data_IF_306922539565
#
_entry.id   IF_306922539565
#
_cell.length_a   1.000
_cell.length_b   1.000
_cell.length_c   1.000
_cell.angle_alpha   90.00
_cell.angle_beta   90.00
_cell.angle_gamma   90.00
#
_symmetry.space_group_name_H-M   'P 1'
#
loop_
_entity.id
_entity.type
_entity.pdbx_description
1 polymer ?
#
# COMPACT_ATOMS: atom_id res chain seq x y z
N UNK A 1 -19.79 3.85 13.15
CA UNK A 1 -18.72 3.24 12.67
C UNK A 1 -17.34 4.50 12.70
N UNK A 2 -16.72 4.31 13.55
CA UNK A 2 -15.45 5.25 13.29
C UNK A 2 -14.24 5.54 12.30
N UNK A 3 -14.18 6.43 11.77
CA UNK A 3 -12.65 7.60 10.73
C UNK A 3 -11.90 6.26 10.75
N UNK A 4 -11.56 5.84 11.91
CA UNK A 4 -10.67 5.04 12.11
C UNK A 4 -10.39 3.72 11.69
N UNK A 5 -11.82 2.97 11.73
CA UNK A 5 -12.43 1.57 11.74
C UNK A 5 -12.31 1.91 9.58
N UNK A 6 -12.91 2.83 9.46
CA UNK A 6 -13.17 2.88 8.11
C UNK A 6 -11.78 3.06 6.88
N UNK A 7 -10.71 3.80 7.64
CA UNK A 7 -9.29 3.88 6.92
C UNK A 7 -8.91 2.52 7.04
N UNK A 8 -8.85 2.47 8.33
CA UNK A 8 -8.07 0.80 8.32
C UNK A 8 -8.53 -0.19 7.32
N UNK A 9 -10.26 -0.28 7.48
CA UNK A 9 -10.57 -1.44 6.63
C UNK A 9 -10.45 -1.35 4.94
N UNK A 10 -10.20 0.43 4.25
CA UNK A 10 -10.05 0.97 3.16
C UNK A 10 -8.72 0.09 2.88
N UNK A 11 -7.65 0.48 3.88
CA UNK A 11 -6.12 0.21 3.94
C UNK A 11 -6.19 -1.18 3.12
N UNK A 12 -6.82 -2.25 4.40
CA UNK A 12 -6.38 -3.53 4.20
C UNK A 12 -7.34 -3.98 2.70
N UNK A 13 -7.68 -3.57 2.57
CA UNK A 13 -8.82 -4.06 1.20
C UNK A 13 -8.13 -3.91 -0.10
N UNK A 14 -7.70 -2.67 -0.26
CA UNK A 14 -6.40 -2.01 -1.17
C UNK A 14 -5.02 -2.65 -1.15
N UNK A 15 -5.30 -3.43 -0.11
CA UNK A 15 -3.35 -4.01 -0.45
C UNK A 15 -3.95 -5.58 -0.79
N UNK A 16 -4.82 -5.91 -0.06
CA UNK A 16 -5.56 -7.42 -0.66
C UNK A 16 -5.85 -7.42 -1.88
N UNK A 17 -6.26 -6.00 -2.73
CA UNK A 17 -6.24 -5.97 -4.04
C UNK A 17 -5.06 -5.82 -4.78
N UNK A 18 -3.75 -5.36 -3.85
CA UNK A 18 -2.78 -5.06 -4.75
C UNK A 18 -1.63 -5.94 -5.03
N UNK A 19 -2.02 -7.22 -3.49
CA UNK A 19 -1.57 -8.71 -3.77
C UNK A 19 -2.08 -9.37 -4.85
N UNK A 20 -3.45 -9.32 -5.08
CA UNK A 20 -4.09 -10.13 -6.14
C UNK A 20 -3.20 -9.27 -7.48
N UNK A 21 -2.78 -7.75 -8.12
CA UNK A 21 -2.64 -7.36 -9.03
C UNK A 21 -0.93 -8.26 -9.22
N UNK A 22 -0.56 -8.68 -8.37
CA UNK A 22 0.86 -8.96 -8.34
C UNK A 22 0.77 -10.45 -8.53
N UNK A 23 -0.17 -11.48 -7.58
CA UNK A 23 -0.02 -12.51 -7.94
C UNK A 23 -1.39 -12.98 -9.79
N UNK A 24 -1.47 -11.79 -10.16
CA UNK A 24 -1.95 -11.62 -10.98
C UNK A 24 -0.91 -11.47 -12.84
N UNK A 25 0.14 -11.32 -12.70
CA UNK A 25 1.36 -11.32 -13.17
C UNK A 25 1.86 -12.84 -13.96
N UNK A 26 1.86 -12.99 -14.60
CA UNK A 26 2.12 -14.31 -15.19
C UNK A 26 3.60 -14.99 -15.12
N UNK A 27 4.53 -13.80 -14.65
CA UNK A 27 5.50 -14.23 -14.68
C UNK A 27 6.59 -13.46 -13.80
N UNK A 28 7.38 -13.90 -13.12
CA UNK A 28 8.62 -12.80 -12.54
C UNK A 28 9.44 -11.77 -13.33
N UNK A 29 8.81 -11.61 -14.85
CA UNK A 29 9.78 -10.68 -16.32
C UNK A 29 8.90 -9.42 -16.13
N UNK A 30 7.74 -10.16 -16.43
CA UNK A 30 6.29 -9.00 -16.49
C UNK A 30 6.43 -8.24 -15.17
N UNK A 31 6.31 -9.00 -14.29
CA UNK A 31 6.49 -7.88 -12.94
C UNK A 31 6.84 -6.37 -13.00
N UNK A 32 8.46 -6.75 -13.35
CA UNK A 32 9.56 -5.67 -13.72
C UNK A 32 9.74 -5.04 -14.76
N UNK A 33 8.87 -5.43 -15.90
CA UNK A 33 8.65 -4.73 -17.03
C UNK A 33 7.74 -3.80 -16.82
N UNK A 34 8.43 -2.66 -17.43
CA UNK A 34 7.61 -1.19 -17.52
C UNK A 34 7.24 -1.01 -19.42
N UNK A 35 6.36 -0.21 -19.26
CA UNK A 35 5.78 0.36 -20.43
C UNK A 35 6.03 1.62 -21.27
N UNK A 36 6.68 1.62 -22.53
CA UNK A 36 6.90 3.28 -22.84
C UNK A 36 5.96 4.36 -22.26
N UNK A 37 7.09 5.31 -21.83
CA UNK A 37 6.77 6.59 -20.78
C UNK A 37 6.59 6.51 -19.43
N UNK A 38 6.55 5.12 -18.74
CA UNK A 38 6.33 4.55 -17.41
C UNK A 38 7.77 4.14 -17.14
N UNK A 39 8.14 4.87 -15.54
CA UNK A 39 9.44 4.63 -14.96
C UNK A 39 9.36 3.41 -13.89
N UNK A 40 8.22 3.29 -13.30
CA UNK A 40 8.37 1.88 -12.54
C UNK A 40 6.98 0.79 -12.65
N UNK A 41 7.40 -0.23 -12.53
CA UNK A 41 7.22 -1.52 -12.77
C UNK A 41 6.02 -1.56 -11.43
N UNK A 42 4.97 -2.77 -12.07
CA UNK A 42 4.28 -3.18 -11.01
C UNK A 42 4.76 -3.58 -9.45
N UNK A 43 6.01 -4.71 -10.17
CA UNK A 43 7.12 -4.96 -8.76
C UNK A 43 7.46 -3.79 -7.88
N UNK A 44 8.01 -2.45 -8.59
CA UNK A 44 8.28 -1.41 -7.88
C UNK A 44 7.11 -0.54 -7.15
N UNK A 45 5.85 -0.18 -7.87
CA UNK A 45 4.72 0.04 -7.28
C UNK A 45 4.24 -1.08 -5.88
N UNK A 46 4.40 -2.00 -6.05
CA UNK A 46 4.26 -2.94 -4.95
C UNK A 46 5.31 -3.01 -3.75
N UNK A 47 6.74 -2.62 -3.88
CA UNK A 47 7.90 -2.56 -2.85
C UNK A 47 7.63 -1.18 -2.22
N UNK A 48 6.89 -0.23 -3.22
CA UNK A 48 6.62 1.02 -2.80
C UNK A 48 5.78 1.12 -1.85
N UNK A 49 4.45 0.83 -1.83
CA UNK A 49 3.36 0.49 -1.07
C UNK A 49 3.54 0.05 0.02
N UNK A 50 4.18 -0.86 0.44
CA UNK A 50 4.87 -2.24 1.47
C UNK A 50 5.80 -0.94 2.24
N UNK A 51 6.58 -0.62 1.29
CA UNK A 51 7.78 0.33 2.04
C UNK A 51 7.09 1.90 3.33
N UNK A 52 6.28 2.24 2.34
CA UNK A 52 5.34 3.34 2.55
C UNK A 52 4.72 2.86 3.79
N UNK A 53 3.78 2.26 3.90
CA UNK A 53 3.20 2.01 4.75
C UNK A 53 3.45 1.39 6.06
N UNK A 54 4.71 0.23 5.80
CA UNK A 54 5.41 -0.45 7.21
C UNK A 54 5.85 1.25 7.66
N UNK A 55 6.90 2.16 7.04
CA UNK A 55 7.53 3.20 7.48
C UNK A 55 6.36 3.82 8.43
N UNK A 56 5.30 4.71 7.82
CA UNK A 56 4.22 5.54 7.88
C UNK A 56 3.52 5.17 9.31
N UNK A 57 2.91 3.99 8.51
CA UNK A 57 1.47 3.39 9.88
C UNK A 57 2.45 2.66 11.15
N UNK A 58 3.12 1.56 10.34
CA UNK A 58 3.62 0.59 10.99
C UNK A 58 4.94 1.22 12.06
N UNK A 59 6.04 1.72 11.43
CA UNK A 59 6.89 2.82 12.58
C UNK A 59 6.64 4.07 13.40
N UNK A 60 5.90 4.94 11.99
CA UNK A 60 5.70 6.50 12.89
C UNK A 60 4.65 6.32 13.87
N UNK A 61 3.69 5.80 13.19
CA UNK A 61 2.42 5.94 14.41
C UNK A 61 2.89 4.52 15.20
N UNK A 62 3.00 3.53 14.64
CA UNK A 62 2.87 2.17 15.60
C UNK A 62 4.33 1.94 16.56
N UNK A 63 5.39 2.45 16.48
CA UNK A 63 6.39 2.16 16.86
C UNK A 63 7.11 1.00 16.32
N UNK A 64 7.18 0.22 15.26
CA UNK A 64 7.36 -0.97 14.56
C UNK A 64 9.21 -0.99 14.67
N UNK A 65 9.83 -0.10 14.42
CA UNK A 65 11.06 0.24 14.48
C UNK A 65 11.70 -0.03 12.93
N UNK A 66 10.71 -0.61 12.14
CA UNK A 66 10.75 -0.56 10.56
C UNK A 66 11.73 0.48 9.98
N UNK A 67 12.86 0.04 9.49
CA UNK A 67 13.72 0.80 8.31
C UNK A 67 13.15 0.42 6.92
N UNK A 68 13.06 1.83 6.28
CA UNK A 68 12.51 2.27 5.18
C UNK A 68 13.54 2.21 4.42
N UNK A 69 13.81 1.38 3.07
CA UNK A 69 14.71 1.32 1.93
C UNK A 69 13.93 1.82 0.72
N UNK A 70 14.27 2.97 0.84
CA UNK A 70 13.19 3.90 -0.03
C UNK A 70 13.94 4.24 -1.73
N UNK A 71 15.00 3.48 -1.64
CA UNK A 71 16.01 3.68 -3.14
C UNK A 71 16.14 2.33 -3.76
N UNK A 72 16.00 0.99 -3.09
CA UNK A 72 15.40 -0.15 -3.57
C UNK A 72 14.21 -0.15 -3.75
N UNK A 73 12.99 0.49 -3.14
CA UNK A 73 12.05 0.41 -4.06
C UNK A 73 11.83 0.53 -5.29
N UNK A 74 12.33 1.88 -5.83
CA UNK A 74 12.53 2.22 -7.31
C UNK A 74 13.45 2.14 -7.88
N UNK A 75 14.94 0.97 -7.09
CA UNK A 75 15.99 0.60 -8.54
C UNK A 75 16.12 -0.58 -8.39
N UNK A 76 15.37 -1.24 -7.64
CA UNK A 76 14.90 -3.26 -7.94
C UNK A 76 14.60 -3.22 -9.49
N UNK A 77 14.85 -4.23 -9.79
CA UNK A 77 14.61 -4.60 -11.27
C UNK A 77 14.40 -5.82 -11.31
N UNK A 78 14.27 -6.96 -10.60
CA UNK A 78 14.42 -8.27 -10.97
C UNK A 78 13.95 -8.44 -9.23
N UNK A 79 13.18 -10.18 -9.14
CA UNK A 79 13.02 -10.63 -7.71
C UNK A 79 11.88 -11.65 -8.23
N UNK A 80 11.53 -12.08 -7.29
CA UNK A 80 10.02 -13.60 -7.32
C UNK A 80 8.65 -12.28 -6.89
N UNK A 81 7.15 -12.19 -7.58
CA UNK A 81 6.30 -12.15 -7.01
C UNK A 81 5.88 -12.49 -5.73
N UNK A 82 6.33 -14.03 -4.99
CA UNK A 82 6.24 -13.97 -4.05
C UNK A 82 6.99 -12.99 -2.91
N UNK A 83 8.07 -12.47 -3.39
CA UNK A 83 8.95 -11.33 -2.83
C UNK A 83 8.15 -10.23 -2.38
N UNK A 84 7.25 -9.96 -3.46
CA UNK A 84 6.82 -8.99 -3.57
C UNK A 84 5.37 -8.74 -2.87
N UNK A 85 4.83 -9.85 -3.10
CA UNK A 85 3.59 -10.27 -1.93
C UNK A 85 4.07 -10.57 -0.81
N UNK A 86 4.82 -11.41 -0.11
CA UNK A 86 5.18 -10.98 1.18
C UNK A 86 5.37 -9.46 1.99
N UNK A 87 6.15 -9.09 0.93
CA UNK A 87 6.52 -7.40 1.45
C UNK A 87 5.23 -6.86 2.03
N UNK A 88 3.72 -7.08 0.95
CA UNK A 88 2.94 -6.48 0.85
C UNK A 88 1.68 -7.11 1.99
N UNK A 89 1.92 -8.37 1.92
CA UNK A 89 1.65 -8.84 3.17
C UNK A 89 1.57 -8.55 4.87
N UNK A 90 3.35 -8.25 4.57
CA UNK A 90 3.85 -7.92 6.02
C UNK A 90 3.19 -6.40 6.43
N UNK A 91 3.08 -5.52 5.34
CA UNK A 91 2.46 -4.65 5.17
C UNK A 91 1.17 -4.48 5.88
N UNK A 92 0.57 -5.30 5.29
CA UNK A 92 -1.15 -5.48 5.47
C UNK A 92 -1.32 -5.80 7.26
N UNK A 93 -0.18 -6.69 7.40
CA UNK A 93 -0.25 -6.93 8.78
C UNK A 93 -0.04 -5.99 10.13
N UNK A 94 0.74 -5.40 9.81
CA UNK A 94 1.37 -3.90 10.28
C UNK A 94 0.70 -2.70 10.36
N UNK A 95 -0.26 -3.03 9.03
CA UNK A 95 -1.28 -1.46 9.54
C UNK A 95 -2.46 -2.23 9.90
N UNK A 96 -3.10 -3.35 10.03
CA UNK A 96 -4.44 -4.01 10.14
C UNK A 96 -3.59 -4.26 11.97
N UNK A 97 -2.67 -4.70 12.65
CA UNK A 97 -2.12 -4.95 14.06
C UNK A 97 -2.21 -3.17 14.47
N UNK A 98 -1.60 -2.29 14.03
CA UNK A 98 -1.14 -0.71 14.53
C UNK A 98 -2.61 -0.06 14.28
N UNK A 99 -3.61 0.03 13.86
CA UNK A 99 -4.61 0.42 13.48
C UNK A 99 -5.94 0.05 14.66
N UNK A 100 -5.99 -1.35 14.84
CA UNK A 100 -6.75 -1.88 15.48
C UNK A 100 -6.40 -1.60 17.02
N UNK A 101 -5.09 -1.98 16.86
CA UNK A 101 -4.75 -0.95 18.66
C UNK A 101 -4.62 0.55 19.02
N UNK A 102 -4.68 1.36 17.90
CA UNK A 102 -4.73 2.66 18.18
C UNK A 102 -5.63 3.24 18.81
N UNK A 103 -5.48 4.51 20.07
CA UNK A 103 -6.47 4.51 20.51
C UNK A 103 -7.13 5.57 19.96
N UNK A 104 -8.19 6.20 19.70
CA UNK A 104 -8.87 6.91 18.73
C UNK A 104 -8.57 8.46 18.96
N UNK A 105 -8.49 8.71 20.39
CA UNK A 105 -7.86 9.98 20.42
C UNK A 105 -6.28 10.61 20.20
N UNK A 106 -5.65 9.64 19.57
CA UNK A 106 -4.39 9.72 19.05
C UNK A 106 -4.39 10.40 17.38
N UNK A 107 -5.82 10.18 16.99
CA UNK A 107 -6.47 10.63 15.20
C UNK A 107 -6.14 11.99 15.61
N UNK A 108 -6.27 12.84 16.51
CA UNK A 108 -6.50 14.22 17.36
C UNK A 108 -4.67 14.74 17.15
N UNK A 109 -3.63 13.30 17.31
CA UNK A 109 -2.28 13.65 17.31
C UNK A 109 -1.52 14.55 15.91
N UNK A 110 -0.28 14.84 16.21
CA UNK A 110 0.58 15.01 15.16
C UNK A 110 2.20 14.31 14.78
N UNK A 111 1.97 13.64 13.70
CA UNK A 111 3.52 12.87 13.06
C UNK A 111 3.88 14.59 13.21
N UNK A 112 5.63 14.63 13.16
CA UNK A 112 6.58 15.28 13.01
C UNK A 112 7.81 14.46 12.04
N UNK A 113 8.74 15.21 11.05
CA UNK A 113 9.86 14.75 10.56
C UNK A 113 8.61 14.08 8.97
N UNK A 114 7.82 14.17 9.10
CA UNK A 114 7.52 13.65 7.54
C UNK A 114 7.32 14.78 6.34
N UNK A 115 7.17 15.95 6.58
CA UNK A 115 7.48 17.40 5.90
C UNK A 115 8.45 18.03 7.10
N UNK A 116 9.67 19.33 6.63
CA UNK A 116 10.47 20.03 6.88
C UNK A 116 10.24 20.54 7.98
N UNK A 117 8.76 21.39 7.72
CA UNK A 117 8.69 22.56 8.21
C UNK A 117 7.40 22.71 9.17
N UNK A 118 6.65 21.32 9.46
CA UNK A 118 5.13 21.13 9.65
C UNK A 118 5.00 19.88 10.29
N UNK A 119 3.95 19.84 11.55
CA UNK A 119 3.31 18.42 11.76
C UNK A 119 2.52 18.35 10.64
N UNK A 120 1.95 17.04 10.70
CA UNK A 120 0.43 16.78 10.23
C UNK A 120 -0.13 16.10 11.17
N UNK A 121 -1.38 16.43 11.19
CA UNK A 121 -2.35 15.76 11.84
C UNK A 121 -2.76 14.07 11.34
N UNK A 122 -2.29 13.46 12.02
CA UNK A 122 -2.59 11.70 11.94
C UNK A 122 -3.87 11.10 11.28
N UNK A 123 -4.97 11.54 11.18
CA UNK A 123 -6.10 11.65 10.89
C UNK A 123 -6.26 12.08 9.09
N UNK A 124 -5.78 13.30 8.97
CA UNK A 124 -5.90 13.65 7.54
C UNK A 124 -4.50 12.82 6.76
N UNK A 125 -3.31 12.39 7.41
CA UNK A 125 -2.24 11.39 7.01
C UNK A 125 -2.53 10.16 6.67
N UNK A 126 -3.72 9.48 7.48
CA UNK A 126 -4.27 8.13 7.20
C UNK A 126 -4.97 8.30 6.07
N UNK A 127 -5.47 9.24 6.10
CA UNK A 127 -6.69 9.53 4.66
C UNK A 127 -5.57 9.38 3.46
N UNK A 128 -4.72 10.77 3.50
CA UNK A 128 -3.71 11.06 2.55
C UNK A 128 -2.98 9.27 1.46
N UNK A 129 -2.79 8.69 2.72
CA UNK A 129 -2.00 7.14 2.55
C UNK A 129 -3.18 6.23 2.19
N UNK A 130 -4.34 6.56 2.39
CA UNK A 130 -5.58 5.46 1.38
C UNK A 130 -5.80 5.82 0.22
N UNK A 131 -5.40 7.50 -0.06
CA UNK A 131 -5.89 8.11 -1.39
C UNK A 131 -4.36 7.65 -2.51
N UNK A 132 -2.99 7.69 -1.84
CA UNK A 132 -1.94 7.29 -2.38
C UNK A 132 -2.04 5.50 -2.86
N UNK A 133 -2.41 4.83 -1.67
CA UNK A 133 -2.28 3.43 -2.23
C UNK A 133 -3.35 3.05 -3.24
N UNK A 134 -4.41 3.74 -3.49
CA UNK A 134 -5.67 3.80 -4.36
C UNK A 134 -4.59 4.07 -5.35
N UNK A 135 -3.92 4.95 -5.58
CA UNK A 135 -3.71 5.75 -6.85
C UNK A 135 -2.34 4.78 -7.73
N UNK A 136 -1.41 4.18 -6.65
CA UNK A 136 -0.61 3.26 -7.06
C UNK A 136 -1.04 1.49 -7.44
N UNK A 137 -1.90 1.16 -6.64
CA UNK A 137 -3.34 0.11 -6.88
C UNK A 137 -3.57 0.51 -8.20
N UNK A 138 -3.88 1.28 -8.57
CA UNK A 138 -4.55 1.79 -9.99
C UNK A 138 -3.42 2.01 -11.15
N UNK A 139 -2.83 2.24 -10.68
CA UNK A 139 -1.22 2.23 -11.71
C UNK A 139 -1.04 1.32 -12.45
N UNK A 140 -0.65 -0.27 -10.93
CA UNK A 140 -0.09 -1.34 -11.14
C UNK A 140 -0.82 -1.82 -12.00
N UNK A 141 -2.52 -2.25 -11.75
CA UNK A 141 -3.38 -2.91 -12.37
C UNK A 141 -3.72 -2.02 -14.38
N UNK A 142 -3.17 -1.28 -14.14
CA UNK A 142 -2.68 -0.40 -15.80
C UNK A 142 -1.82 -1.36 -16.25
N UNK A 143 -0.80 -0.96 -15.77
CA UNK A 143 0.26 -1.36 -16.07
C UNK A 143 0.03 -2.43 -16.70
N UNK A 144 -0.10 -3.91 -15.62
CA UNK A 144 -0.21 -5.63 -15.60
C UNK A 144 -1.03 -5.41 -16.70
N UNK A 145 -2.12 -5.05 -16.71
CA UNK A 145 -3.11 -5.32 -18.31
C UNK A 145 -2.48 -4.45 -19.65
N UNK A 146 -1.60 -3.67 -19.87
CA UNK A 146 -1.19 -3.01 -20.92
C UNK A 146 0.03 -4.18 -21.35
N UNK A 147 0.43 -4.30 -20.65
CA UNK A 147 2.25 -5.50 -20.69
C UNK A 147 1.12 -7.07 -20.85
N UNK A 148 -0.11 -7.37 -20.77
CA UNK A 148 -0.10 -8.87 -20.73
C UNK A 148 -1.14 -9.22 -21.63
N UNK A 149 -1.79 -7.96 -22.17
CA UNK A 149 -3.35 -7.90 -22.89
C UNK A 149 -4.56 -8.60 -22.04
N UNK A 150 -4.34 -9.20 -20.79
CA UNK A 150 -5.07 -9.81 -20.03
C UNK A 150 -6.11 -8.43 -19.48
N UNK A 151 -7.95 -8.62 -19.73
CA UNK A 151 -8.38 -6.99 -19.59
C UNK A 151 -9.35 -7.27 -17.95
N UNK A 152 -8.69 -8.72 -17.47
CA UNK A 152 -9.33 -8.83 -15.70
C UNK A 152 -8.82 -8.01 -15.04
N UNK A 153 -9.19 -7.04 -14.42
CA UNK A 153 -9.57 -6.13 -13.01
C UNK A 153 -9.51 -6.79 -11.72
N UNK A 154 -8.04 -6.69 -10.83
CA UNK A 154 -7.95 -7.17 -9.35
C UNK A 154 -8.70 -5.98 -9.08
N UNK A 155 -9.70 -5.48 -8.91
CA UNK A 155 -10.33 -4.12 -8.70
C UNK A 155 -10.39 -4.55 -6.86
N UNK A 156 -10.56 -3.62 -5.66
CA UNK A 156 -11.04 -3.92 -4.42
C UNK A 156 -12.48 -4.60 -4.77
N UNK A 157 -12.82 -5.42 -3.34
CA UNK A 157 -14.15 -5.50 -3.25
C UNK A 157 -14.73 -4.17 -2.87
N UNK A 158 -16.16 -4.40 -3.45
CA UNK A 158 -17.22 -3.52 -3.22
C UNK A 158 -17.51 -2.57 -2.03
N UNK A 159 -17.69 -1.26 -1.98
CA UNK A 159 -17.96 -0.77 -0.78
C UNK A 159 -18.73 -1.45 0.29
N UNK A 160 -19.58 -2.18 -0.40
CA UNK A 160 -20.40 -3.35 1.27
C UNK A 160 -19.79 -3.84 2.14
N UNK A 161 -18.73 -4.43 1.60
CA UNK A 161 -17.46 -5.14 2.58
C UNK A 161 -16.82 -4.73 3.81
N UNK A 162 -16.92 -3.03 3.06
CA UNK A 162 -15.94 -1.91 4.29
C UNK A 162 -17.48 -1.92 5.29
N UNK A 163 -18.44 -2.04 4.83
CA UNK A 163 -19.70 -1.74 5.99
C UNK A 163 -20.27 -3.03 6.83
N UNK A 164 -19.48 -4.08 6.36
CA UNK A 164 -20.29 -5.75 6.81
C UNK A 164 -19.21 -5.37 8.53
N UNK A 165 -19.90 -5.49 9.25
CA UNK A 165 -18.83 -6.04 10.70
C UNK A 165 -18.51 -7.55 10.35
N UNK A 166 -17.35 -7.54 10.49
CA UNK A 166 -16.91 -9.24 10.57
C UNK A 166 -17.01 -9.65 12.37
#
# INVERSE_FOLDING_TARGET
MSTLILVRRQLLRELDAFIREVEACPDDEVLWKVAPGVTNSVGNLGLHVAGNLQHFVGHMIGGSGYVRDREREFNQRSGSRAEVCAALRAARDVVDTTLAGLPEERLNGHLTGVLPDRALPIDAFLVHLGAHLAFHLGQAGYLRRVLTGDNTSQSPLPIIAMLETA
#
